data_IF_497739534416
#
_entry.id   IF_497739534416
#
_cell.length_a   1.000
_cell.length_b   1.000
_cell.length_c   1.000
_cell.angle_alpha   90.00
_cell.angle_beta   90.00
_cell.angle_gamma   90.00
#
_symmetry.space_group_name_H-M   'P 1'
#
loop_
_entity.id
_entity.type
_entity.pdbx_description
1 polymer ?
#
# COMPACT_ATOMS: atom_id res chain seq x y z
N UNK A 1 13.94 29.18 3.37
CA UNK A 1 12.54 29.54 2.84
C UNK A 1 12.17 30.19 4.29
N UNK A 2 11.96 31.50 4.52
CA UNK A 2 11.11 31.97 5.42
C UNK A 2 9.68 32.22 5.43
N UNK A 3 9.20 31.62 6.36
CA UNK A 3 7.88 31.04 6.58
C UNK A 3 6.94 33.21 6.93
N UNK A 4 6.46 33.50 5.69
CA UNK A 4 5.93 34.37 5.92
C UNK A 4 4.01 34.32 6.22
N UNK A 5 3.94 33.33 6.44
CA UNK A 5 2.38 32.88 7.37
C UNK A 5 2.17 34.00 8.66
N UNK A 6 0.87 34.41 8.37
CA UNK A 6 0.39 35.54 9.57
C UNK A 6 0.16 34.57 10.96
N UNK A 7 0.90 34.29 12.01
CA UNK A 7 0.53 33.38 13.20
C UNK A 7 -0.82 33.97 13.82
N UNK A 8 -1.80 33.39 13.22
CA UNK A 8 -3.09 33.78 14.07
C UNK A 8 -3.37 32.72 14.95
N UNK A 9 -3.77 32.89 16.46
CA UNK A 9 -4.17 32.02 17.48
C UNK A 9 -5.44 31.39 16.93
N UNK A 10 -4.91 30.37 16.68
CA UNK A 10 -6.15 29.01 16.88
C UNK A 10 -6.38 28.47 17.87
N UNK A 11 -7.51 27.98 18.24
CA UNK A 11 -8.18 27.28 19.61
C UNK A 11 -7.91 25.52 19.26
N UNK A 12 -7.02 24.70 19.73
CA UNK A 12 -6.86 23.64 18.93
C UNK A 12 -8.14 22.19 19.62
N UNK A 13 -9.10 21.93 18.26
CA UNK A 13 -9.83 20.99 18.33
C UNK A 13 -9.59 19.56 19.00
N UNK A 14 -9.71 19.86 20.02
CA UNK A 14 -9.73 18.37 20.97
C UNK A 14 -10.05 16.93 20.88
N UNK A 15 -11.88 17.74 20.23
CA UNK A 15 -12.20 16.59 20.40
C UNK A 15 -12.72 16.11 19.08
N UNK A 16 -12.47 16.93 17.75
CA UNK A 16 -11.82 16.53 16.66
C UNK A 16 -11.42 15.58 16.60
N UNK A 17 -9.15 15.88 17.31
CA UNK A 17 -8.62 15.16 16.83
C UNK A 17 -8.53 13.82 18.06
N UNK A 18 -9.21 13.87 18.91
CA UNK A 18 -9.50 12.44 19.56
C UNK A 18 -10.57 11.81 18.99
N UNK A 19 -12.04 12.05 18.35
CA UNK A 19 -12.40 11.13 17.50
C UNK A 19 -11.85 10.64 16.32
N UNK A 20 -10.90 11.46 15.72
CA UNK A 20 -10.28 11.16 14.38
C UNK A 20 -8.88 10.07 14.50
N UNK A 21 -8.02 10.32 15.34
CA UNK A 21 -7.14 9.78 15.96
C UNK A 21 -7.47 8.63 16.38
N UNK A 22 -8.51 8.06 17.45
CA UNK A 22 -9.30 6.76 17.88
C UNK A 22 -9.77 6.58 16.82
N UNK A 23 -10.96 6.67 15.85
CA UNK A 23 -11.29 6.40 15.03
C UNK A 23 -10.78 5.67 13.98
N UNK A 24 -9.55 6.24 13.51
CA UNK A 24 -8.48 5.95 12.68
C UNK A 24 -7.99 4.74 13.13
N UNK A 25 -7.63 5.22 14.40
CA UNK A 25 -6.51 3.95 15.06
C UNK A 25 -7.29 2.70 14.98
N UNK A 26 -8.62 2.87 15.83
CA UNK A 26 -9.32 1.17 15.45
C UNK A 26 -9.51 0.48 14.33
N UNK A 27 -9.69 1.40 13.15
CA UNK A 27 -10.28 1.32 11.84
C UNK A 27 -8.55 0.19 11.63
N UNK A 28 -7.28 1.17 11.57
CA UNK A 28 -6.61 0.30 10.90
C UNK A 28 -5.87 -0.62 11.75
N UNK A 29 -5.90 -0.93 13.45
CA UNK A 29 -6.21 -2.09 14.18
C UNK A 29 -6.84 -3.23 13.91
N UNK A 30 -8.44 -2.70 13.46
CA UNK A 30 -9.27 -3.89 13.26
C UNK A 30 -8.60 -4.62 11.44
N UNK A 31 -8.24 -4.14 10.87
CA UNK A 31 -7.89 -4.04 9.78
C UNK A 31 -6.77 -4.97 10.27
N UNK A 32 -5.69 -4.80 10.51
CA UNK A 32 -4.09 -5.38 11.23
C UNK A 32 -4.59 -6.59 12.03
N UNK A 33 -5.12 -6.61 13.00
CA UNK A 33 -5.40 -8.22 13.28
C UNK A 33 -6.39 -8.68 12.56
N UNK A 34 -7.23 -8.14 11.39
CA UNK A 34 -8.15 -8.93 10.66
C UNK A 34 -7.32 -10.01 9.98
N UNK A 35 -6.45 -9.33 9.61
CA UNK A 35 -5.79 -10.47 8.48
C UNK A 35 -4.90 -11.68 9.51
N UNK A 36 -5.03 -11.90 10.89
CA UNK A 36 -4.36 -12.46 11.96
C UNK A 36 -5.21 -13.90 12.00
N UNK A 37 -4.87 -15.36 12.06
CA UNK A 37 -5.94 -16.10 12.43
C UNK A 37 -6.69 -16.28 14.15
N UNK A 38 -8.20 -16.88 13.22
CA UNK A 38 -8.72 -16.78 14.70
C UNK A 38 -10.03 -17.61 14.29
N UNK A 39 -9.99 -18.42 16.20
CA UNK A 39 -11.16 -19.55 15.77
C UNK A 39 -10.81 -20.78 14.87
N UNK A 40 -9.98 -20.93 14.02
CA UNK A 40 -9.96 -21.92 13.12
C UNK A 40 -10.32 -21.45 11.89
N UNK A 41 -10.58 -20.52 11.51
CA UNK A 41 -10.53 -19.68 10.73
C UNK A 41 -8.82 -18.94 10.25
N UNK A 42 -8.34 -18.98 8.94
CA UNK A 42 -7.43 -18.59 8.56
C UNK A 42 -6.95 -17.11 8.85
N UNK A 43 -8.28 -16.86 9.14
CA UNK A 43 -8.49 -14.65 8.95
C UNK A 43 -9.51 -14.64 10.39
N UNK A 44 -9.17 -13.78 11.06
CA UNK A 44 -9.98 -13.12 12.06
C UNK A 44 -11.16 -12.25 11.55
N UNK A 45 -11.35 -11.92 10.57
CA UNK A 45 -12.64 -11.07 10.02
C UNK A 45 -13.89 -10.91 10.74
N UNK A 46 -14.17 -12.06 11.36
CA UNK A 46 -15.18 -12.75 12.04
C UNK A 46 -15.05 -12.20 13.77
N UNK A 47 -13.56 -12.10 13.71
CA UNK A 47 -13.57 -11.76 14.99
C UNK A 47 -14.25 -10.80 15.82
N UNK A 48 -15.09 -11.23 16.93
CA UNK A 48 -16.06 -9.72 17.58
C UNK A 48 -15.57 -8.95 17.98
N UNK A 49 -13.62 -8.76 18.25
CA UNK A 49 -13.15 -7.39 18.79
C UNK A 49 -12.00 -7.02 16.83
N UNK A 50 -12.17 -7.42 15.94
CA UNK A 50 -11.89 -6.94 14.73
C UNK A 50 -13.79 -6.16 14.52
N UNK A 51 -14.47 -6.88 14.23
CA UNK A 51 -15.33 -6.65 14.25
C UNK A 51 -16.20 -4.98 15.08
N UNK A 52 -15.84 -5.34 16.27
CA UNK A 52 -16.14 -4.00 17.14
C UNK A 52 -15.02 -2.52 16.96
N UNK A 53 -13.92 -3.30 16.61
CA UNK A 53 -13.06 -2.03 16.14
C UNK A 53 -13.26 -1.28 15.23
N UNK A 54 -13.58 -2.24 13.62
CA UNK A 54 -14.14 -1.88 12.32
C UNK A 54 -15.47 -0.80 12.52
N UNK A 55 -16.09 -1.22 13.16
CA UNK A 55 -17.86 -1.30 13.10
C UNK A 55 -16.92 0.44 14.67
N UNK A 56 -17.03 0.32 15.46
CA UNK A 56 -16.55 1.45 15.81
C UNK A 56 -15.97 2.89 15.90
N UNK A 57 -14.55 2.27 14.81
CA UNK A 57 -14.12 3.05 14.07
C UNK A 57 -14.59 4.03 13.15
N UNK A 58 -15.67 3.36 12.79
CA UNK A 58 -16.19 4.05 11.32
C UNK A 58 -17.07 5.11 11.96
N UNK A 59 -17.90 4.06 13.35
CA UNK A 59 -18.74 5.15 13.74
C UNK A 59 -17.96 6.16 14.39
N UNK A 60 -16.49 6.32 14.83
CA UNK A 60 -16.16 7.34 15.27
C UNK A 60 -16.06 8.15 14.20
N UNK A 61 -15.23 7.63 13.33
CA UNK A 61 -15.08 8.56 12.32
C UNK A 61 -15.98 9.05 11.64
N UNK A 62 -17.58 8.61 11.77
CA UNK A 62 -18.95 9.53 11.58
C UNK A 62 -18.86 10.66 12.34
N UNK A 63 -18.80 10.25 13.43
CA UNK A 63 -18.96 11.35 14.83
C UNK A 63 -17.76 12.34 14.41
N UNK A 64 -16.59 12.15 14.11
CA UNK A 64 -15.47 13.14 13.56
C UNK A 64 -16.58 14.43 12.54
N UNK A 65 -16.72 13.55 11.52
CA UNK A 65 -17.48 14.41 10.52
C UNK A 65 -18.45 15.29 11.28
N UNK A 66 -19.14 14.64 12.13
CA UNK A 66 -20.15 15.81 12.22
C UNK A 66 -19.70 16.73 13.41
N UNK A 67 -18.73 16.54 14.05
CA UNK A 67 -18.07 17.58 15.33
C UNK A 67 -17.47 18.25 14.30
N UNK A 68 -16.54 18.39 13.34
CA UNK A 68 -15.66 19.12 11.92
C UNK A 68 -16.74 19.77 11.56
N UNK A 69 -17.97 19.64 11.35
CA UNK A 69 -19.25 20.46 10.54
C UNK A 69 -19.77 21.58 12.05
N UNK A 70 -19.93 21.43 12.94
CA UNK A 70 -20.05 22.41 14.22
C UNK A 70 -19.07 23.16 14.86
N UNK A 71 -18.03 22.59 14.82
CA UNK A 71 -16.78 23.42 15.53
C UNK A 71 -16.79 24.57 14.45
N UNK A 72 -16.10 25.60 14.87
CA UNK A 72 -15.89 27.08 14.42
C UNK A 72 -14.26 26.92 13.97
N UNK A 73 -13.43 26.26 14.54
CA UNK A 73 -12.11 26.59 13.48
C UNK A 73 -11.61 25.24 13.62
N UNK A 74 -12.39 23.90 12.94
CA UNK A 74 -12.31 22.73 12.53
C UNK A 74 -10.11 22.31 11.99
N UNK A 75 -10.05 21.56 12.26
CA UNK A 75 -8.90 20.86 12.04
C UNK A 75 -8.99 20.55 10.36
N UNK A 76 -10.04 19.78 10.06
CA UNK A 76 -10.28 19.82 8.51
C UNK A 76 -11.56 20.36 7.83
N UNK A 77 -11.14 21.16 7.11
CA UNK A 77 -11.90 22.21 6.78
C UNK A 77 -12.72 20.97 5.58
N UNK A 78 -13.89 20.49 6.27
CA UNK A 78 -14.79 19.80 5.07
C UNK A 78 -14.87 20.69 3.54
N UNK A 79 -15.01 21.73 3.76
CA UNK A 79 -15.26 23.03 2.44
C UNK A 79 -14.46 22.69 1.45
N UNK A 80 -13.26 22.11 1.49
CA UNK A 80 -12.63 21.83 0.78
C UNK A 80 -12.79 20.68 -0.48
N UNK A 81 -13.67 19.81 0.02
CA UNK A 81 -14.04 19.13 -0.69
C UNK A 81 -14.88 19.53 -1.68
N UNK A 82 -15.35 20.54 -1.61
CA UNK A 82 -16.45 21.29 -2.37
C UNK A 82 -15.50 21.38 -3.72
N UNK A 83 -14.21 21.88 -3.66
CA UNK A 83 -13.15 22.03 -4.57
C UNK A 83 -12.81 20.79 -5.64
N UNK A 84 -13.62 20.11 -6.65
CA UNK A 84 -13.29 19.47 -7.35
C UNK A 84 -11.84 19.05 -7.46
N UNK A 85 -10.95 19.95 -7.97
CA UNK A 85 -9.42 19.89 -8.03
C UNK A 85 -9.47 19.02 -6.72
N UNK A 86 -9.21 19.51 -5.57
CA UNK A 86 -8.99 18.97 -4.37
C UNK A 86 -9.10 17.81 -3.88
N UNK A 87 -10.92 17.28 -4.12
CA UNK A 87 -11.49 16.05 -3.32
C UNK A 87 -11.20 15.23 -4.62
N UNK A 88 -11.03 15.21 -6.06
CA UNK A 88 -10.66 14.44 -7.08
C UNK A 88 -8.95 14.16 -7.05
N UNK A 89 -7.98 15.24 -6.44
CA UNK A 89 -6.83 14.95 -6.50
C UNK A 89 -6.62 14.17 -4.88
N UNK A 90 -7.85 13.81 -4.01
CA UNK A 90 -7.38 13.31 -3.04
C UNK A 90 -7.91 11.87 -2.98
N UNK A 91 -8.90 11.90 -3.13
CA UNK A 91 -9.16 10.08 -3.80
C UNK A 91 -8.63 9.39 -4.97
N UNK A 92 -7.78 10.07 -5.69
CA UNK A 92 -6.25 9.75 -6.69
C UNK A 92 -5.68 9.68 -5.81
N UNK A 93 -5.05 10.53 -4.86
CA UNK A 93 -4.19 10.04 -3.74
C UNK A 93 -4.59 8.75 -3.28
N UNK A 94 -5.55 8.60 -2.62
CA UNK A 94 -6.03 7.65 -1.95
C UNK A 94 -6.38 6.14 -2.07
N UNK A 95 -6.59 6.47 -3.82
CA UNK A 95 -6.46 5.46 -4.72
C UNK A 95 -5.01 4.63 -4.89
N UNK A 96 -4.38 5.64 -5.26
CA UNK A 96 -2.76 5.70 -5.67
C UNK A 96 -1.96 4.56 -4.25
N UNK A 97 -2.33 5.46 -3.19
CA UNK A 97 -1.57 4.97 -2.04
C UNK A 97 -2.08 3.45 -2.13
N UNK A 98 -3.62 2.69 -1.99
CA UNK A 98 -4.05 2.12 -1.86
C UNK A 98 -3.76 0.65 -2.93
N UNK A 99 -3.40 1.08 -4.24
CA UNK A 99 -2.67 0.43 -5.25
C UNK A 99 -0.92 -0.08 -4.74
N UNK A 100 -0.55 0.90 -4.25
CA UNK A 100 1.29 1.01 -3.69
C UNK A 100 1.07 -0.11 -2.48
N UNK A 101 0.42 0.05 -1.12
CA UNK A 101 1.21 0.54 0.09
C UNK A 101 1.34 -1.04 0.64
N UNK A 102 0.78 -1.66 -0.06
CA UNK A 102 1.29 -3.62 -0.25
C UNK A 102 1.76 -4.15 -1.29
N UNK A 103 2.26 -3.51 -2.24
CA UNK A 103 3.09 -3.95 -3.23
C UNK A 103 4.22 -4.12 -3.05
N UNK A 104 4.89 -3.36 -2.27
CA UNK A 104 6.36 -3.83 -1.69
C UNK A 104 6.48 -5.26 -0.96
N UNK A 105 5.44 -5.27 -0.15
CA UNK A 105 5.67 -6.44 0.61
C UNK A 105 5.49 -7.60 -0.48
N UNK A 106 4.47 -7.64 -0.87
CA UNK A 106 4.46 -8.23 -2.34
C UNK A 106 5.58 -8.77 -3.16
N UNK A 107 5.95 -8.14 -3.51
CA UNK A 107 7.10 -7.93 -4.67
C UNK A 107 8.33 -8.86 -3.58
N UNK A 108 8.76 -7.69 -2.05
CA UNK A 108 9.91 -8.60 -1.45
C UNK A 108 9.45 -9.66 -1.21
N UNK A 109 8.06 -10.54 -0.81
CA UNK A 109 7.85 -12.14 -0.71
C UNK A 109 7.66 -13.19 -1.74
N UNK A 110 7.92 -12.35 -2.98
CA UNK A 110 8.30 -13.12 -4.22
C UNK A 110 9.55 -13.12 -4.21
N UNK A 111 10.56 -12.24 -4.07
CA UNK A 111 12.10 -12.27 -4.37
C UNK A 111 12.38 -13.37 -3.25
N UNK A 112 12.61 -12.96 -1.96
CA UNK A 112 12.90 -13.75 -0.68
C UNK A 112 12.51 -15.06 -0.66
N UNK A 113 11.25 -15.31 -1.09
CA UNK A 113 10.29 -16.72 -0.28
C UNK A 113 10.53 -17.51 -1.88
N UNK A 114 10.83 -17.35 -2.96
CA UNK A 114 10.83 -17.96 -4.23
C UNK A 114 12.23 -17.30 -4.93
N UNK A 115 12.18 -16.50 -5.84
CA UNK A 115 12.81 -16.30 -6.49
C UNK A 115 14.49 -16.37 -6.46
N UNK A 116 14.52 -15.53 -5.23
CA UNK A 116 16.27 -15.74 -4.86
C UNK A 116 16.39 -17.36 -4.68
N UNK A 117 15.71 -17.65 -3.33
CA UNK A 117 16.02 -19.05 -3.27
C UNK A 117 16.50 -20.20 -4.27
N UNK A 118 15.31 -19.64 -5.75
CA UNK A 118 15.40 -20.84 -6.88
C UNK A 118 17.01 -20.51 -7.58
N UNK A 119 17.42 -19.04 -7.28
CA UNK A 119 19.06 -18.73 -7.56
C UNK A 119 19.96 -18.62 -7.28
N UNK A 120 19.90 -19.82 -6.10
CA UNK A 120 20.87 -19.98 -5.72
C UNK A 120 21.30 -19.32 -4.07
N UNK A 121 20.46 -18.58 -3.77
CA UNK A 121 20.89 -17.48 -2.36
C UNK A 121 20.02 -18.42 -0.92
N UNK A 122 21.29 -17.85 -0.35
CA UNK A 122 20.48 -18.64 0.89
C UNK A 122 19.60 -17.67 1.47
N UNK A 123 18.40 -19.14 2.35
CA UNK A 123 17.01 -18.21 3.27
C UNK A 123 17.75 -16.59 3.94
N UNK A 124 19.26 -16.49 4.78
CA UNK A 124 19.57 -15.51 5.47
C UNK A 124 20.17 -14.60 4.28
N UNK A 125 20.50 -14.72 3.32
CA UNK A 125 20.54 -13.72 2.68
C UNK A 125 19.79 -12.94 1.95
N UNK A 126 18.50 -13.39 1.38
CA UNK A 126 17.54 -12.89 0.60
C UNK A 126 17.13 -11.72 1.43
N UNK A 127 16.86 -11.17 2.65
CA UNK A 127 16.70 -9.92 2.61
C UNK A 127 17.25 -8.62 2.53
N UNK A 128 18.82 -8.66 2.14
CA UNK A 128 19.68 -8.05 1.81
C UNK A 128 19.49 -7.86 -0.21
N UNK A 129 19.25 -9.20 -0.40
CA UNK A 129 19.20 -8.73 -2.02
C UNK A 129 18.35 -8.32 -2.70
N UNK A 130 16.94 -8.66 -1.69
CA UNK A 130 16.17 -8.49 -1.91
C UNK A 130 15.63 -7.01 -2.10
N UNK A 131 16.09 -6.42 -1.26
CA UNK A 131 16.09 -5.40 -1.13
C UNK A 131 17.03 -4.41 -2.44
N UNK A 132 18.04 -4.84 -2.48
CA UNK A 132 19.16 -4.57 -4.03
C UNK A 132 18.28 -4.72 -5.50
N UNK A 133 17.45 -6.16 -4.95
CA UNK A 133 16.69 -6.48 -6.52
C UNK A 133 15.74 -5.40 -6.43
N UNK A 134 14.99 -4.57 -5.73
CA UNK A 134 13.88 -3.45 -5.25
C UNK A 134 14.44 -2.11 -5.67
N UNK A 135 15.71 -1.58 -6.00
CA UNK A 135 16.50 -0.72 -6.73
C UNK A 135 16.13 -0.21 -7.75
N UNK A 136 15.67 -0.88 -8.73
CA UNK A 136 14.96 -0.43 -10.13
C UNK A 136 13.50 0.43 -9.54
N UNK A 137 13.03 0.04 -8.91
CA UNK A 137 11.73 1.00 -8.70
C UNK A 137 11.95 2.02 -7.99
N UNK A 138 12.95 2.20 -6.99
CA UNK A 138 12.87 3.52 -6.18
C UNK A 138 13.67 4.37 -7.14
N UNK A 139 14.51 3.69 -8.18
CA UNK A 139 15.53 4.54 -9.34
C UNK A 139 14.50 5.25 -10.38
N UNK A 140 13.30 4.48 -10.47
CA UNK A 140 12.23 4.73 -11.43
C UNK A 140 11.43 5.80 -10.78
N UNK A 141 11.23 6.05 -9.46
CA UNK A 141 10.32 6.84 -8.68
C UNK A 141 11.08 8.38 -8.85
N UNK A 142 12.60 7.86 -8.63
CA UNK A 142 13.50 9.07 -8.07
C UNK A 142 13.57 10.03 -9.58
N UNK A 143 13.83 9.58 -10.72
CA UNK A 143 13.78 9.99 -12.14
C UNK A 143 12.86 10.60 -12.19
N UNK A 144 11.55 9.59 -12.54
CA UNK A 144 10.17 10.36 -12.54
C UNK A 144 9.81 12.00 -11.57
N UNK A 145 9.86 11.76 -10.42
CA UNK A 145 9.53 12.25 -9.70
C UNK A 145 9.92 14.28 -10.06
N UNK A 146 11.00 14.53 -10.14
CA UNK A 146 11.27 16.09 -10.37
C UNK A 146 11.23 16.19 -11.74
N UNK A 147 11.01 14.92 -12.74
CA UNK A 147 10.83 15.26 -14.34
C UNK A 147 9.35 15.69 -14.22
N UNK A 148 8.65 15.20 -13.56
CA UNK A 148 7.17 15.32 -13.82
C UNK A 148 6.42 16.42 -13.26
N UNK A 149 7.49 16.99 -11.98
CA UNK A 149 6.89 17.90 -11.60
C UNK A 149 7.66 19.46 -12.07
N UNK A 150 8.48 19.72 -13.02
CA UNK A 150 9.12 20.42 -13.54
C UNK A 150 8.08 20.34 -15.07
N UNK A 151 7.70 19.28 -15.87
CA UNK A 151 6.62 19.35 -16.92
C UNK A 151 5.50 19.31 -16.45
N UNK A 152 4.80 19.43 -15.30
CA UNK A 152 3.57 19.66 -14.96
C UNK A 152 3.28 20.95 -14.44
N UNK A 153 4.67 21.78 -14.66
CA UNK A 153 4.43 23.29 -14.42
C UNK A 153 4.37 24.22 -15.50
N UNK A 154 4.50 23.43 -16.79
CA UNK A 154 4.54 24.22 -18.45
C UNK A 154 3.28 23.39 -18.94
N UNK A 155 3.04 22.64 -18.96
CA UNK A 155 2.11 20.86 -19.47
C UNK A 155 0.37 20.99 -18.19
N UNK A 156 0.75 21.47 -17.40
CA UNK A 156 -0.77 21.57 -16.20
C UNK A 156 -0.47 19.60 -15.89
N UNK A 157 -0.79 19.17 -14.43
CA UNK A 157 -0.79 18.52 -13.52
C UNK A 157 -2.16 17.21 -14.24
N UNK A 158 -2.69 17.56 -14.64
CA UNK A 158 -3.73 16.25 -15.45
C UNK A 158 -3.35 15.38 -15.83
N UNK A 159 -2.48 15.70 -17.04
CA UNK A 159 -2.04 14.54 -18.03
C UNK A 159 -0.94 13.62 -17.32
N UNK A 160 -0.08 14.25 -16.89
CA UNK A 160 0.47 13.39 -16.07
C UNK A 160 0.33 11.99 -14.94
N UNK A 161 -0.43 13.17 -13.73
CA UNK A 161 -1.32 11.98 -12.86
C UNK A 161 -2.12 11.20 -13.11
N UNK A 162 -3.20 11.69 -14.60
CA UNK A 162 -3.86 10.31 -15.26
C UNK A 162 -2.70 9.40 -16.31
N UNK A 163 -2.08 9.61 -16.72
CA UNK A 163 -1.11 8.76 -17.56
C UNK A 163 -0.39 8.17 -16.49
N UNK A 164 0.27 9.13 -15.24
CA UNK A 164 1.27 8.23 -14.37
C UNK A 164 -0.05 7.28 -13.68
N UNK A 165 -0.84 6.90 -13.79
CA UNK A 165 -1.84 5.75 -12.85
C UNK A 165 -2.18 4.77 -14.23
N UNK A 166 -2.27 5.42 -14.95
CA UNK A 166 -2.55 4.53 -16.32
C UNK A 166 -1.59 3.69 -16.70
N UNK A 167 -0.49 3.93 -16.59
CA UNK A 167 0.69 3.65 -16.76
C UNK A 167 1.32 2.29 -15.80
N UNK A 168 0.94 3.14 -14.46
CA UNK A 168 1.02 2.18 -13.25
C UNK A 168 -0.16 0.97 -13.56
N UNK A 169 -1.37 1.05 -13.76
CA UNK A 169 -2.13 -0.24 -14.05
C UNK A 169 -1.67 -1.20 -15.21
N UNK A 170 -1.21 -1.18 -16.17
CA UNK A 170 -0.53 -1.08 -17.30
C UNK A 170 1.17 -2.21 -16.37
N UNK A 171 1.80 -1.52 -15.99
CA UNK A 171 2.96 -2.33 -14.94
C UNK A 171 2.64 -3.14 -14.02
N UNK A 172 1.22 -3.16 -13.62
CA UNK A 172 0.60 -4.28 -12.44
C UNK A 172 0.10 -5.70 -13.51
N UNK A 173 -0.50 -4.87 -14.62
CA UNK A 173 -0.46 -6.35 -15.67
C UNK A 173 0.60 -7.15 -15.76
N UNK A 174 1.40 -6.21 -16.58
CA UNK A 174 2.58 -6.43 -16.55
C UNK A 174 3.44 -7.74 -15.56
N UNK A 175 3.41 -7.11 -14.51
CA UNK A 175 3.67 -8.45 -13.62
C UNK A 175 3.15 -9.45 -13.28
N UNK A 176 1.93 -9.56 -14.00
CA UNK A 176 0.99 -10.93 -13.96
C UNK A 176 1.50 -11.51 -15.33
N UNK A 177 2.09 -10.82 -16.16
CA UNK A 177 2.40 -11.54 -17.62
C UNK A 177 3.82 -12.26 -16.87
N UNK A 178 4.62 -11.76 -16.25
CA UNK A 178 5.89 -12.54 -15.60
C UNK A 178 5.68 -13.76 -15.35
N UNK A 179 6.30 -14.93 -15.93
CA UNK A 179 6.67 -16.49 -15.08
C UNK A 179 6.96 -15.77 -13.39
N UNK A 180 6.41 -17.03 -12.87
CA UNK A 180 7.11 -16.92 -11.05
C UNK A 180 8.75 -17.07 -11.49
N UNK A 181 9.69 -18.08 -12.40
CA UNK A 181 10.45 -17.90 -12.16
C UNK A 181 11.01 -17.04 -13.80
N UNK A 182 11.23 -15.90 -13.36
CA UNK A 182 11.83 -14.64 -14.69
C UNK A 182 13.08 -14.05 -14.45
N UNK A 183 13.47 -13.96 -15.76
CA UNK A 183 14.68 -13.33 -16.26
C UNK A 183 14.73 -11.77 -15.63
N UNK A 184 15.65 -11.56 -14.20
CA UNK A 184 15.90 -10.36 -13.64
C UNK A 184 14.98 -8.83 -14.37
N UNK A 185 16.59 -8.73 -16.22
CA UNK A 185 15.85 -7.77 -16.55
C UNK A 185 14.87 -7.23 -16.76
N UNK A 186 13.61 -8.31 -17.29
CA UNK A 186 12.62 -8.26 -17.34
C UNK A 186 11.66 -7.66 -16.06
N UNK A 187 11.63 -8.31 -14.88
CA UNK A 187 11.43 -8.05 -13.60
C UNK A 187 11.85 -6.49 -13.32
N UNK A 188 13.05 -6.17 -13.56
CA UNK A 188 13.89 -4.74 -13.14
C UNK A 188 12.82 -3.83 -13.81
N UNK A 189 12.62 -4.16 -14.99
CA UNK A 189 12.18 -3.52 -16.28
C UNK A 189 10.77 -2.85 -15.81
N UNK A 190 10.14 -3.75 -15.80
CA UNK A 190 8.65 -3.48 -15.24
C UNK A 190 8.17 -2.57 -13.95
N UNK A 191 9.58 -3.14 -12.75
CA UNK A 191 9.46 -2.22 -11.64
C UNK A 191 10.04 -1.28 -11.54
N UNK A 192 10.86 -0.94 -12.57
CA UNK A 192 11.17 0.63 -13.05
C UNK A 192 10.17 1.07 -13.77
N UNK A 193 9.47 0.75 -14.57
CA UNK A 193 8.53 1.37 -14.91
C UNK A 193 6.98 1.49 -14.14
N UNK A 194 7.05 0.85 -13.14
CA UNK A 194 5.87 0.65 -12.17
C UNK A 194 6.15 2.46 -11.28
N UNK A 195 7.73 2.53 -11.05
CA UNK A 195 8.17 3.35 -10.06
C UNK A 195 8.36 4.94 -10.71
N UNK A 196 8.49 4.51 -12.15
CA UNK A 196 8.48 5.67 -13.26
C UNK A 196 6.66 6.51 -13.27
N UNK A 197 6.04 5.62 -13.64
CA UNK A 197 4.71 5.55 -13.23
C UNK A 197 3.84 6.45 -12.51
N UNK A 198 4.46 6.33 -10.87
CA UNK A 198 4.21 6.54 -9.62
C UNK A 198 4.79 7.63 -8.88
N UNK A 199 6.00 8.02 -9.86
CA UNK A 199 6.66 8.83 -9.57
C UNK A 199 6.18 10.55 -10.29
N UNK A 200 5.58 9.29 -11.54
CA UNK A 200 5.04 10.86 -12.64
C UNK A 200 3.48 11.27 -11.95
N UNK A 201 3.15 10.68 -11.67
CA UNK A 201 1.44 10.72 -10.33
C UNK A 201 1.71 11.82 -9.15
N UNK A 202 2.59 11.38 -8.74
CA UNK A 202 2.96 11.57 -7.12
C UNK A 202 2.87 13.27 -7.48
N UNK A 203 4.21 13.96 -7.41
CA UNK A 203 4.35 15.40 -7.56
C UNK A 203 3.29 16.02 -7.97
N UNK A 204 3.13 15.97 -9.35
CA UNK A 204 1.67 16.76 -10.40
C UNK A 204 0.52 16.70 -9.60
N UNK A 205 -0.05 15.71 -8.96
CA UNK A 205 -1.23 15.21 -8.23
C UNK A 205 -1.21 16.08 -6.79
N UNK A 206 -0.16 16.07 -6.06
CA UNK A 206 0.36 17.30 -4.64
C UNK A 206 0.72 18.60 -5.26
N UNK A 207 0.81 18.94 -6.20
CA UNK A 207 1.03 19.98 -6.55
C UNK A 207 -0.56 21.35 -7.22
N UNK A 208 -1.10 19.65 -7.88
CA UNK A 208 -2.44 19.97 -8.26
C UNK A 208 -3.33 20.52 -6.61
N UNK A 209 -3.40 19.69 -6.02
CA UNK A 209 -3.98 19.80 -4.71
C UNK A 209 -3.80 21.12 -4.13
N UNK A 210 -2.76 21.35 -3.87
CA UNK A 210 -1.89 22.51 -3.18
C UNK A 210 -1.91 23.52 -4.32
N UNK A 211 -1.89 24.05 -5.24
CA UNK A 211 -2.70 25.29 -5.97
C UNK A 211 -4.14 25.52 -5.68
N UNK A 212 -4.57 24.39 -5.50
CA UNK A 212 -6.34 24.59 -5.82
C UNK A 212 -6.93 25.21 -4.40
N UNK A 213 -5.99 24.98 -3.05
CA UNK A 213 -5.94 25.41 -1.91
C UNK A 213 -5.75 26.95 -2.06
N UNK A 214 -6.32 27.95 -1.35
CA UNK A 214 -6.05 29.05 -0.75
C UNK A 214 -4.80 28.87 0.35
N UNK A 215 -3.76 29.78 0.20
CA UNK A 215 -2.04 29.95 0.86
C UNK A 215 -2.51 29.63 2.21
N UNK A 216 -3.30 30.02 2.85
CA UNK A 216 -3.72 30.39 4.36
C UNK A 216 -4.32 28.70 4.91
N UNK A 217 -4.63 27.82 3.70
CA UNK A 217 -5.16 26.32 4.17
C UNK A 217 -4.35 25.29 3.59
N UNK A 218 -3.19 26.00 2.65
CA UNK A 218 -2.09 24.74 2.34
C UNK A 218 -1.99 23.77 2.90
N UNK A 219 -1.63 24.30 4.58
CA UNK A 219 -1.05 23.15 5.41
C UNK A 219 -1.84 22.52 5.74
N UNK A 220 -3.30 22.28 6.41
CA UNK A 220 -4.40 22.03 6.86
C UNK A 220 -4.36 20.95 5.16
N UNK A 221 -4.30 21.61 4.65
CA UNK A 221 -4.55 20.90 3.23
C UNK A 221 -3.64 19.75 2.94
N UNK A 222 -2.26 20.00 3.09
CA UNK A 222 -1.15 18.83 2.56
C UNK A 222 -1.40 17.78 4.15
N UNK A 223 -1.71 18.19 5.10
CA UNK A 223 -1.58 17.45 6.52
C UNK A 223 -3.30 16.18 5.97
N UNK A 224 -4.53 17.11 5.38
CA UNK A 224 -5.06 15.83 4.92
C UNK A 224 -4.80 14.55 3.68
N UNK A 225 -4.24 15.37 3.16
CA UNK A 225 -3.67 14.25 2.06
C UNK A 225 -2.54 13.25 2.72
N UNK A 226 -1.64 13.86 3.04
CA UNK A 226 -1.05 12.96 3.64
C UNK A 226 -1.68 12.12 4.84
N UNK A 227 -2.09 12.35 5.56
CA UNK A 227 -3.17 11.52 6.08
C UNK A 227 -4.11 10.14 5.64
N UNK A 228 -5.09 10.39 4.74
CA UNK A 228 -5.35 9.70 3.44
C UNK A 228 -4.38 9.03 2.79
N UNK A 229 -3.07 9.59 2.49
CA UNK A 229 -2.44 8.59 1.85
C UNK A 229 -1.42 7.74 2.69
N UNK A 230 -1.52 7.69 4.50
CA UNK A 230 -0.99 7.25 5.09
C UNK A 230 -1.92 5.95 5.64
N UNK A 231 -3.35 6.65 5.96
CA UNK A 231 -4.36 5.77 6.01
C UNK A 231 -4.68 4.07 4.68
N UNK A 232 -4.53 4.36 3.90
CA UNK A 232 -4.94 3.94 2.38
C UNK A 232 -3.69 3.49 2.15
N UNK A 233 -2.44 3.50 3.38
CA UNK A 233 -1.25 2.62 2.53
C UNK A 233 -1.07 1.57 4.15
N UNK A 234 -1.65 1.62 4.58
CA UNK A 234 -2.05 0.65 5.59
C UNK A 234 -2.89 -0.27 5.10
N UNK A 235 -4.38 0.08 5.16
CA UNK A 235 -5.52 -0.25 4.33
C UNK A 235 -4.87 -1.45 3.39
N UNK A 236 -3.96 -0.87 2.47
CA UNK A 236 -3.65 -2.07 1.54
C UNK A 236 -2.79 -2.86 2.02
N UNK A 237 -2.23 -2.18 2.84
CA UNK A 237 -1.43 -4.03 3.64
C UNK A 237 -2.29 -4.82 3.85
N UNK A 238 -3.45 -4.64 4.61
CA UNK A 238 -4.46 -5.42 5.03
C UNK A 238 -5.57 -6.06 3.57
N UNK A 239 -5.41 -5.52 2.82
CA UNK A 239 -6.33 -5.88 1.60
C UNK A 239 -5.55 -7.01 1.09
N UNK A 240 -4.26 -6.82 0.82
CA UNK A 240 -3.12 -7.39 -0.06
C UNK A 240 -2.90 -9.02 0.74
N UNK A 241 -2.75 -8.62 1.93
CA UNK A 241 -2.42 -9.90 2.59
C UNK A 241 -3.78 -10.92 2.80
N UNK A 242 -5.02 -9.79 2.95
CA UNK A 242 -5.69 -10.92 2.73
C UNK A 242 -6.06 -11.56 1.40
N UNK A 243 -6.32 -10.87 0.69
CA UNK A 243 -5.99 -11.25 -1.01
C UNK A 243 -5.35 -12.62 -1.36
N UNK A 244 -3.69 -12.41 -0.68
CA UNK A 244 -2.91 -13.39 -0.97
C UNK A 244 -3.10 -14.41 0.02
N UNK A 245 -3.81 -14.81 1.02
CA UNK A 245 -4.11 -15.26 2.04
C UNK A 245 -5.45 -16.23 1.49
N UNK A 246 -6.51 -15.55 0.87
CA UNK A 246 -7.65 -16.40 0.24
C UNK A 246 -6.82 -17.17 -0.61
N UNK A 247 -6.21 -16.76 -1.73
CA UNK A 247 -5.22 -17.20 -2.24
C UNK A 247 -4.80 -18.45 -2.42
N UNK A 248 -3.78 -18.59 -1.14
CA UNK A 248 -2.74 -19.44 -0.57
C UNK A 248 -3.71 -20.25 -0.01
N UNK A 249 -4.65 -20.18 0.70
CA UNK A 249 -5.21 -20.96 1.68
C UNK A 249 -5.82 -21.97 1.00
N UNK A 250 -6.94 -21.75 0.16
CA UNK A 250 -7.43 -22.70 -1.73
C UNK A 250 -6.46 -24.16 -2.10
N UNK A 251 -4.96 -23.74 -1.96
CA UNK A 251 -4.48 -24.84 -2.70
C UNK A 251 -3.33 -25.23 -1.84
N UNK A 252 -2.59 -23.81 -1.11
CA UNK A 252 -1.36 -24.30 -0.01
C UNK A 252 -1.57 -25.93 0.85
N UNK A 253 -2.51 -26.08 1.95
CA UNK A 253 -2.60 -27.20 2.08
C UNK A 253 -2.29 -28.47 2.28
N UNK A 254 -3.19 -28.54 0.97
CA UNK A 254 -2.73 -29.86 0.40
C UNK A 254 -1.54 -29.99 -0.43
N UNK A 255 -0.95 -28.80 -1.04
CA UNK A 255 0.51 -28.83 -2.05
C UNK A 255 1.38 -29.35 -0.50
N UNK A 256 1.26 -28.75 0.41
CA UNK A 256 2.14 -28.88 1.83
C UNK A 256 2.14 -30.07 2.05
N UNK A 257 1.04 -30.66 2.39
CA UNK A 257 0.71 -32.01 2.48
C UNK A 257 1.44 -33.17 2.13
N UNK A 258 0.65 -33.33 0.62
CA UNK A 258 1.22 -34.15 -0.53
C UNK A 258 2.89 -34.10 -0.94
N UNK A 259 3.35 -32.74 -0.59
CA UNK A 259 4.50 -32.60 -1.05
C UNK A 259 5.52 -32.78 0.15
N UNK A 260 4.97 -33.24 1.47
CA UNK A 260 5.94 -33.09 2.80
C UNK A 260 5.55 -34.66 2.48
N UNK A 261 4.61 -35.43 2.48
CA UNK A 261 3.93 -36.88 2.94
C UNK A 261 5.22 -37.96 1.72
N UNK A 262 4.86 -37.06 0.22
CA UNK A 262 6.07 -37.94 -0.79
C UNK A 262 7.48 -38.26 -0.45
N UNK A 263 8.29 -37.21 -0.07
CA UNK A 263 9.04 -36.90 0.45
C UNK A 263 9.75 -37.96 2.20
N UNK A 264 8.70 -38.49 2.27
CA UNK A 264 9.18 -39.26 3.65
C UNK A 264 8.82 -38.62 4.90
N UNK A 265 8.25 -37.03 5.04
CA UNK A 265 8.09 -36.92 6.11
C UNK A 265 7.05 -37.49 6.92
N UNK A 266 6.49 -38.03 7.77
CA UNK A 266 5.24 -38.96 9.03
C UNK A 266 4.21 -38.05 8.49
N UNK A 267 2.78 -38.39 7.93
CA UNK A 267 1.34 -37.86 8.09
C UNK A 267 0.61 -37.11 9.10
N UNK A 268 1.70 -37.92 10.22
CA UNK A 268 1.37 -36.73 11.55
C UNK A 268 1.47 -35.10 11.21
N UNK A 269 2.95 -35.72 10.87
CA UNK A 269 3.61 -34.25 10.75
C UNK A 269 3.26 -33.50 9.76
N UNK A 270 2.98 -34.25 8.16
CA UNK A 270 2.60 -33.19 7.67
C UNK A 270 1.57 -32.70 7.23
N UNK A 271 0.71 -33.07 8.14
CA UNK A 271 -1.01 -33.24 8.28
C UNK A 271 -1.35 -31.96 9.39
N UNK A 272 -0.06 -31.83 10.61
CA UNK A 272 0.38 -30.77 11.26
C UNK A 272 0.77 -29.37 11.07
N UNK A 273 1.10 -29.42 10.14
CA UNK A 273 2.19 -28.22 9.00
C UNK A 273 1.06 -27.57 8.01
N UNK A 274 0.84 -28.18 7.19
CA UNK A 274 -0.64 -28.28 6.60
C UNK A 274 -1.73 -27.58 7.07
N UNK A 275 -2.43 -27.61 8.33
CA UNK A 275 -2.82 -27.23 9.07
C UNK A 275 -2.33 -25.67 9.27
N UNK A 276 -1.71 -25.50 9.47
CA UNK A 276 -0.83 -24.11 9.92
C UNK A 276 -1.12 -22.90 8.88
N UNK A 277 -1.61 -21.62 9.43
CA UNK A 277 -1.74 -20.55 8.92
C UNK A 277 -0.67 -20.29 7.91
N UNK A 278 -0.91 -19.67 6.05
CA UNK A 278 0.13 -19.82 5.28
C UNK A 278 0.97 -18.22 5.36
N UNK A 279 -0.02 -17.68 6.49
CA UNK A 279 1.14 -16.36 6.66
C UNK A 279 2.42 -17.27 7.69
N UNK A 280 2.31 -17.95 8.21
CA UNK A 280 3.71 -18.10 9.65
C UNK A 280 4.21 -18.79 8.61
N UNK A 281 3.97 -19.77 7.17
CA UNK A 281 4.77 -20.36 6.47
C UNK A 281 5.62 -19.19 5.57
N UNK A 282 5.19 -18.95 5.24
CA UNK A 282 5.76 -18.22 3.94
C UNK A 282 6.78 -16.39 4.82
N UNK A 283 5.76 -16.22 5.89
CA UNK A 283 6.97 -15.19 6.98
C UNK A 283 8.20 -15.55 7.60
N UNK A 284 8.11 -17.18 7.63
CA UNK A 284 9.40 -17.30 8.03
C UNK A 284 10.67 -17.12 6.85
N UNK A 285 10.49 -17.40 5.47
CA UNK A 285 11.08 -16.74 4.53
C UNK A 285 11.43 -15.38 4.76
N UNK A 286 10.44 -14.44 4.82
CA UNK A 286 10.61 -13.29 4.54
C UNK A 286 11.53 -12.43 6.03
N UNK A 287 11.47 -13.32 6.87
CA UNK A 287 12.41 -12.94 8.18
C UNK A 287 13.76 -13.82 7.95
N UNK A 288 14.38 -14.20 6.39
CA UNK A 288 15.28 -15.13 6.23
C UNK A 288 15.68 -16.53 7.00
N UNK A 289 14.52 -16.89 7.93
CA UNK A 289 14.54 -18.13 8.30
C UNK A 289 14.11 -19.05 6.87
N UNK A 290 14.90 -20.71 7.57
CA UNK A 290 14.43 -21.49 6.43
C UNK A 290 12.82 -21.96 6.56
N UNK A 291 11.97 -21.89 5.78
CA UNK A 291 10.90 -22.12 6.03
C UNK A 291 10.37 -23.68 6.47
N UNK A 292 10.58 -24.62 6.06
CA UNK A 292 10.44 -26.05 6.59
C UNK A 292 11.80 -26.63 7.62
N UNK A 293 12.75 -25.47 7.52
CA UNK A 293 13.35 -25.66 8.71
C UNK A 293 12.19 -25.14 10.25
N UNK A 294 11.75 -23.94 10.23
CA UNK A 294 10.78 -23.87 10.82
C UNK A 294 9.82 -24.81 11.46
N UNK A 295 8.98 -24.80 10.03
CA UNK A 295 8.08 -26.05 10.13
C UNK A 295 7.90 -27.14 10.36
N UNK A 296 9.20 -27.73 10.17
CA UNK A 296 9.44 -29.20 10.60
C UNK A 296 10.36 -29.43 11.58
N UNK A 297 11.08 -28.18 12.55
CA UNK A 297 11.74 -28.36 13.36
C UNK A 297 12.38 -29.38 14.59
N UNK A 298 10.80 -30.27 15.11
CA UNK A 298 10.76 -31.59 15.68
C UNK A 298 11.20 -32.87 14.88
N UNK A 299 10.50 -32.89 13.79
CA UNK A 299 10.52 -33.69 12.60
C UNK A 299 12.05 -34.19 12.45
N UNK A 300 12.58 -32.89 11.81
CA UNK A 300 13.98 -32.86 11.17
C UNK A 300 14.96 -33.77 11.80
N UNK A 301 15.12 -34.15 12.99
CA UNK A 301 15.89 -35.00 13.45
C UNK A 301 15.80 -36.49 13.46
N UNK A 302 14.55 -37.09 12.92
CA UNK A 302 14.19 -38.00 12.89
C UNK A 302 14.19 -38.70 11.46
N UNK A 303 14.19 -37.30 10.71
CA UNK A 303 14.19 -38.23 9.33
C UNK A 303 15.34 -38.64 8.38
N UNK A 304 15.90 -39.30 7.72
CA UNK A 304 17.14 -39.21 7.17
C UNK A 304 18.20 -38.16 6.52
N UNK A 305 19.00 -38.25 6.88
CA UNK A 305 19.70 -37.07 7.07
C UNK A 305 19.87 -36.08 5.11
N UNK A 306 19.51 -37.18 3.92
CA UNK A 306 19.69 -36.68 2.98
C UNK A 306 18.49 -36.24 2.20
N UNK A 307 16.95 -36.58 3.31
CA UNK A 307 16.15 -36.00 2.70
C UNK A 307 15.53 -34.47 3.61
N UNK A 308 16.14 -34.80 5.09
CA UNK A 308 16.31 -33.71 5.67
C UNK A 308 17.10 -32.10 4.84
N UNK A 309 18.10 -32.72 4.38
CA UNK A 309 19.21 -31.94 3.03
C UNK A 309 18.24 -31.01 2.21
N UNK A 310 17.12 -31.88 1.60
CA UNK A 310 16.77 -31.91 0.04
C UNK A 310 15.57 -31.07 0.51
N UNK A 311 14.51 -31.22 2.00
CA UNK A 311 13.40 -30.34 2.55
C UNK A 311 14.27 -29.49 3.05
N UNK A 312 15.02 -29.01 3.50
CA UNK A 312 15.53 -27.98 4.04
C UNK A 312 16.46 -27.03 2.75
N UNK A 313 16.73 -27.87 1.58
CA UNK A 313 17.15 -26.79 0.04
C UNK A 313 16.56 -25.98 -0.46
N UNK A 314 17.14 -25.04 -0.96
CA UNK A 314 16.86 -23.91 -1.60
C UNK A 314 15.24 -23.98 -2.40
N UNK A 315 15.32 -25.60 -3.24
CA UNK A 315 14.61 -25.76 -4.53
C UNK A 315 12.99 -26.50 -3.94
N UNK A 316 13.02 -26.85 -2.38
CA UNK A 316 11.78 -27.92 -2.60
C UNK A 316 11.02 -26.56 -2.12
N UNK A 317 11.04 -25.87 -0.90
CA UNK A 317 10.08 -25.10 -0.85
C UNK A 317 9.49 -24.14 -1.88
N UNK A 318 10.41 -23.32 -2.48
CA UNK A 318 9.66 -22.13 -3.38
C UNK A 318 8.83 -22.97 -4.48
N UNK A 319 10.00 -24.17 -4.54
CA UNK A 319 9.08 -24.90 -5.84
C UNK A 319 7.35 -25.27 -5.66
N UNK A 320 7.22 -25.67 -4.24
CA UNK A 320 6.21 -25.91 -3.65
C UNK A 320 5.26 -24.88 -3.58
N UNK A 321 5.83 -23.80 -3.16
CA UNK A 321 4.77 -22.73 -3.15
C UNK A 321 4.60 -22.03 -4.17
N UNK A 322 4.90 -22.04 -5.63
CA UNK A 322 5.17 -21.64 -6.46
C UNK A 322 3.78 -20.80 -6.77
N UNK A 323 3.10 -22.19 -7.08
CA UNK A 323 1.91 -22.17 -8.00
C UNK A 323 0.44 -21.69 -6.92
N UNK A 324 0.16 -22.00 -5.87
CA UNK A 324 -0.24 -21.07 -4.92
C UNK A 324 -0.12 -19.49 -4.46
N UNK A 325 1.10 -19.22 -4.71
CA UNK A 325 1.46 -18.23 -4.20
C UNK A 325 0.85 -17.50 -5.91
N UNK A 326 1.35 -17.61 -7.19
CA UNK A 326 1.08 -17.39 -8.70
C UNK A 326 -0.75 -16.70 -8.37
N UNK A 327 -1.45 -17.81 -8.01
CA UNK A 327 -2.83 -17.42 -7.93
C UNK A 327 -2.84 -16.18 -6.90
N UNK A 328 -2.63 -16.43 -5.68
CA UNK A 328 -2.64 -14.72 -4.86
C UNK A 328 -2.26 -13.99 -5.37
N UNK A 329 -1.26 -13.50 -5.65
CA UNK A 329 -0.68 -12.66 -6.14
C UNK A 329 -1.30 -11.99 -7.49
N UNK A 330 -1.63 -13.03 -8.31
CA UNK A 330 -2.27 -12.55 -9.39
C UNK A 330 -3.74 -11.49 -9.34
N UNK A 331 -4.44 -11.87 -8.33
CA UNK A 331 -5.68 -11.28 -7.67
C UNK A 331 -4.45 -9.89 -7.17
N UNK A 332 -3.84 -10.06 -6.47
CA UNK A 332 -3.41 -8.90 -5.47
C UNK A 332 -3.25 -8.12 -7.12
N UNK A 333 -2.45 -8.10 -7.67
CA UNK A 333 -2.19 -6.81 -8.81
C UNK A 333 -3.26 -6.87 -9.50
N UNK A 334 -4.53 -7.41 -10.01
CA UNK A 334 -5.89 -7.11 -10.54
C UNK A 334 -5.97 -6.03 -10.28
N UNK A 335 -6.42 -6.32 -8.38
CA UNK A 335 -7.02 -5.47 -7.36
C UNK A 335 -6.05 -4.01 -8.29
N UNK A 336 -4.82 -4.28 -7.36
CA UNK A 336 -3.97 -2.97 -7.84
C UNK A 336 -4.40 -2.18 -9.21
N UNK A 337 -4.16 -3.27 -10.41
CA UNK A 337 -4.43 -2.07 -11.29
C UNK A 337 -6.05 -1.27 -11.49
N UNK A 338 -6.97 -2.20 -10.80
CA UNK A 338 -8.29 -1.56 -11.04
C UNK A 338 -8.38 -0.54 -9.74
N UNK A 339 -7.51 -0.42 -8.69
CA UNK A 339 -7.96 0.87 -7.77
C UNK A 339 -6.65 2.16 -8.83
N UNK A 340 -5.72 1.51 -9.89
CA UNK A 340 -5.01 2.18 -10.42
C UNK A 340 -5.95 3.20 -11.43
N UNK A 341 -6.85 2.06 -12.12
CA UNK A 341 -7.89 2.97 -13.06
C UNK A 341 -9.11 3.58 -12.77
N UNK A 342 -9.67 3.46 -11.17
CA UNK A 342 -10.48 4.38 -10.67
C UNK A 342 -9.43 5.55 -10.00
N UNK A 343 -8.49 5.39 -9.79
CA UNK A 343 -7.55 6.44 -9.20
C UNK A 343 -7.18 7.41 -10.56
N UNK A 344 -7.36 7.06 -11.92
CA UNK A 344 -6.96 7.76 -13.21
C UNK A 344 -8.27 7.91 -13.68
N UNK A 345 -9.34 7.90 -13.27
CA UNK A 345 -10.61 8.39 -13.46
C UNK A 345 -11.06 9.83 -12.44
N UNK A 346 -10.44 9.64 -11.51
CA UNK A 346 -10.84 10.40 -10.20
C UNK A 346 -9.81 11.77 -10.39
N UNK A 347 -8.62 11.89 -10.83
CA UNK A 347 -7.74 12.42 -11.84
C UNK A 347 -7.87 13.05 -12.53
N UNK A 348 -8.74 12.27 -13.46
CA UNK A 348 -9.25 13.26 -14.53
C UNK A 348 -10.46 14.08 -14.27
N UNK A 349 -11.37 13.19 -13.23
CA UNK A 349 -12.43 13.95 -13.36
C UNK A 349 -11.77 15.46 -12.55
N UNK A 350 -10.93 16.14 -11.69
CA UNK A 350 -10.61 16.96 -11.40
C UNK A 350 -10.53 18.21 -11.94
N UNK A 351 -10.75 18.25 -13.34
CA UNK A 351 -10.86 19.09 -13.97
C UNK A 351 -9.78 20.01 -14.10
N UNK A 352 -9.80 20.91 -15.41
CA UNK A 352 -8.65 22.33 -15.55
C UNK A 352 -7.76 23.23 -14.50
N UNK A 353 -6.81 23.96 -14.85
CA UNK A 353 -6.17 24.42 -13.73
C UNK A 353 -7.17 25.20 -13.29
N UNK A 354 -7.22 24.91 -11.91
CA UNK A 354 -7.72 25.83 -10.87
C UNK A 354 -6.93 26.39 -10.49
N UNK A 355 -6.66 27.80 -10.57
CA UNK A 355 -5.88 28.53 -9.86
C UNK A 355 -6.97 29.82 -8.39
N UNK A 356 -6.53 29.10 -7.08
CA UNK A 356 -7.59 29.97 -6.21
C UNK A 356 -7.14 31.91 -6.72
N UNK A 357 -8.03 32.37 -7.48
CA UNK A 357 -7.89 33.96 -7.30
C UNK A 357 -8.46 34.26 -6.33
N UNK A 358 -7.69 34.65 -5.71
CA UNK A 358 -8.48 35.50 -4.31
C UNK A 358 -9.01 36.57 -5.41
N UNK A 359 -10.21 37.22 -4.82
CA UNK A 359 -11.47 37.99 -5.58
C UNK A 359 -9.77 39.15 -5.26
N UNK A 360 -9.50 40.17 -6.14
CA UNK A 360 -8.71 41.08 -6.19
C UNK A 360 -9.65 42.17 -5.88
N UNK A 361 -10.52 42.33 -5.16
CA UNK A 361 -11.70 43.55 -5.01
C UNK A 361 -11.11 43.87 -3.07
N UNK A 362 -10.68 42.64 -2.55
CA UNK A 362 -10.03 43.28 -1.31
C UNK A 362 -8.90 43.55 -1.10
N UNK A 363 -7.59 43.34 -2.16
CA UNK A 363 -6.56 44.07 -2.08
C UNK A 363 -6.80 45.33 -2.70
N UNK A 364 -7.65 45.99 -3.61
CA UNK A 364 -7.89 47.02 -3.95
C UNK A 364 -8.50 48.18 -3.08
N UNK A 365 -9.61 47.14 -2.27
CA UNK A 365 -9.97 48.14 -1.15
C UNK A 365 -9.31 48.89 -0.34
N UNK A 366 -8.30 47.27 0.36
CA UNK A 366 -7.07 47.48 1.12
C UNK A 366 -6.70 48.88 1.13
N UNK A 367 -5.50 48.73 -0.30
CA UNK A 367 -4.77 49.62 -1.46
C UNK A 367 -5.71 50.78 -1.34
N UNK A 368 -6.66 51.24 -1.34
CA UNK A 368 -7.64 52.28 -1.97
C UNK A 368 -8.08 52.70 -0.14
N UNK A 369 -8.43 51.71 0.63
CA UNK A 369 -8.13 52.89 1.94
C UNK A 369 -7.33 53.14 2.60
N UNK A 370 -6.22 52.64 2.12
CA UNK A 370 -4.84 53.48 3.11
C UNK A 370 -4.57 54.32 1.87
N UNK A 371 -4.86 54.22 0.65
CA UNK A 371 -4.51 55.83 0.11
C UNK A 371 -5.44 57.34 0.25
N UNK A 372 -6.36 56.65 0.82
CA UNK A 372 -7.66 57.59 1.53
C UNK A 372 -7.43 58.31 3.00
N UNK A 373 -6.53 57.15 3.71
CA UNK A 373 -6.12 58.14 5.23
C UNK A 373 -5.03 58.57 5.03
#
# INVERSE_FOLDING_TARGET
LEERGIRTPAKIDWWGNITFGLGLIAVLVGITYGILPYGGHNMGWTAPGVIAALVGGIALLSVFVVIERRVEAPMFRLDLFKIRAFSGGSVATFLAALSRGGLMFMLILWLQGIWLPLHGYSFEDTPLWAGIYMLPLSAGFLVAGPISGRLADHFGARPFATGGMIASAIGFLLLIALPINFTYWEFGLVIFLIGAAMGLFAAPNLTGIMNSLPPDQRGSGAGMAATFQNAASVLSIGVFFSLIIVGLSSTLPAVLFHGLASHGVPHAAAEQVSKLPPVGSLFASFLGYNPVGTLLGPTLPHLHPATAAYLTGHRFFPTLVSHPFATGIHTVFYFAAGCCVVAAIASWLRGGKYYYKADVVEVEEAELLEAVS
#
